data_IF_223294798857
#
_entry.id   IF_223294798857
#
_cell.length_a   1.000
_cell.length_b   1.000
_cell.length_c   1.000
_cell.angle_alpha   90.00
_cell.angle_beta   90.00
_cell.angle_gamma   90.00
#
_symmetry.space_group_name_H-M   'P 1'
#
loop_
_entity.id
_entity.type
_entity.pdbx_description
1 polymer ?
#
# COMPACT_ATOMS: atom_id res chain seq x y z
N UNK A 1 -1.83 -32.75 8.00
CA UNK A 1 -0.12 -32.86 8.17
C UNK A 1 0.77 -31.93 8.34
N UNK A 2 1.40 -31.98 9.78
CA UNK A 2 2.16 -30.66 10.16
C UNK A 2 3.78 -30.64 9.05
N UNK A 3 3.96 -29.42 8.97
CA UNK A 3 5.18 -29.10 8.10
C UNK A 3 6.57 -29.95 9.10
N UNK A 4 7.76 -30.49 8.55
CA UNK A 4 8.74 -31.72 9.24
C UNK A 4 9.03 -30.93 10.28
N UNK A 5 9.60 -31.28 11.58
CA UNK A 5 10.22 -30.46 12.55
C UNK A 5 11.52 -29.71 11.78
N UNK A 6 11.64 -28.42 12.65
CA UNK A 6 12.72 -27.73 12.47
C UNK A 6 12.46 -26.42 10.94
N UNK A 7 10.91 -26.78 9.89
CA UNK A 7 10.47 -26.12 8.93
C UNK A 7 9.50 -25.41 8.97
N UNK A 8 8.96 -25.06 8.07
CA UNK A 8 7.86 -23.68 8.04
C UNK A 8 7.93 -23.13 6.36
N UNK A 9 6.54 -23.52 5.80
CA UNK A 9 6.15 -23.04 4.58
C UNK A 9 6.30 -21.47 4.13
N UNK A 10 7.22 -20.81 3.25
CA UNK A 10 7.40 -19.70 2.42
C UNK A 10 6.52 -19.06 1.76
N UNK A 11 5.76 -18.48 1.87
CA UNK A 11 4.72 -17.84 0.50
C UNK A 11 4.88 -16.92 -0.27
N UNK A 12 4.85 -17.87 -1.39
CA UNK A 12 5.27 -16.65 -2.56
C UNK A 12 4.15 -16.16 -3.74
N UNK A 13 4.34 -15.16 -4.22
CA UNK A 13 2.83 -14.96 -5.36
C UNK A 13 3.83 -14.50 -6.30
N UNK A 14 2.84 -14.95 -7.79
CA UNK A 14 3.27 -14.38 -8.64
C UNK A 14 1.75 -13.98 -9.88
N UNK A 15 2.08 -12.71 -10.58
CA UNK A 15 1.30 -12.04 -11.13
C UNK A 15 1.18 -12.63 -12.86
N UNK A 16 0.11 -13.40 -13.20
CA UNK A 16 0.21 -13.95 -14.94
C UNK A 16 0.41 -12.63 -15.45
N UNK A 17 1.70 -12.98 -16.35
CA UNK A 17 2.14 -11.89 -17.65
C UNK A 17 2.21 -12.55 -19.06
N UNK A 18 1.72 -12.30 -20.09
CA UNK A 18 1.59 -12.32 -21.37
C UNK A 18 2.90 -13.01 -22.23
N UNK A 19 3.96 -11.92 -21.74
CA UNK A 19 5.04 -11.95 -22.13
C UNK A 19 6.25 -12.58 -21.42
N UNK A 20 6.20 -12.53 -20.24
CA UNK A 20 7.12 -13.18 -19.55
C UNK A 20 6.71 -14.39 -18.82
N UNK A 21 8.05 -15.27 -18.40
CA UNK A 21 7.75 -16.11 -17.44
C UNK A 21 7.19 -15.65 -16.11
N UNK A 22 6.83 -16.48 -14.90
CA UNK A 22 6.04 -16.58 -13.74
C UNK A 22 7.39 -15.51 -13.12
N UNK A 23 7.01 -14.10 -11.93
CA UNK A 23 8.22 -13.67 -10.96
C UNK A 23 7.49 -13.58 -9.87
N UNK A 24 8.00 -14.27 -8.97
CA UNK A 24 7.84 -14.73 -7.65
C UNK A 24 7.95 -13.52 -6.32
N UNK A 25 7.44 -12.84 -5.93
CA UNK A 25 7.25 -12.15 -4.64
C UNK A 25 7.23 -12.96 -3.56
N UNK A 26 7.74 -12.69 -2.45
CA UNK A 26 7.56 -12.92 -1.23
C UNK A 26 6.59 -12.47 -0.35
N UNK A 27 5.45 -13.41 0.11
CA UNK A 27 4.55 -12.48 0.45
C UNK A 27 4.77 -12.69 2.30
N UNK A 28 5.41 -13.38 2.75
CA UNK A 28 5.24 -14.12 4.39
C UNK A 28 5.22 -15.46 4.51
N UNK A 29 5.06 -16.03 5.67
CA UNK A 29 5.30 -17.73 5.64
C UNK A 29 4.11 -18.18 6.83
N UNK A 30 4.21 -19.19 6.87
CA UNK A 30 3.28 -19.41 7.42
C UNK A 30 3.65 -21.10 8.34
N UNK A 31 3.67 -21.29 8.85
CA UNK A 31 4.57 -22.65 10.17
C UNK A 31 3.49 -23.65 10.93
N UNK A 32 3.74 -24.20 12.05
CA UNK A 32 3.06 -25.56 12.66
C UNK A 32 2.37 -24.38 13.81
N UNK A 33 3.26 -23.28 14.22
CA UNK A 33 2.48 -22.52 15.18
C UNK A 33 1.74 -21.10 14.97
N UNK A 34 2.07 -21.04 12.92
CA UNK A 34 0.91 -20.13 12.84
C UNK A 34 0.61 -20.53 11.56
N UNK A 35 -0.55 -21.46 11.20
CA UNK A 35 -0.62 -22.24 10.21
C UNK A 35 -1.45 -21.78 8.75
N UNK A 36 -1.98 -20.36 9.31
CA UNK A 36 -2.65 -19.65 8.45
C UNK A 36 -2.09 -18.14 8.36
N UNK A 37 -2.25 -17.40 6.93
CA UNK A 37 -2.08 -15.84 7.13
C UNK A 37 -2.71 -15.31 5.98
N UNK A 38 -2.98 -13.88 6.34
CA UNK A 38 -3.83 -13.31 5.00
C UNK A 38 -3.05 -12.52 4.82
N UNK A 39 -2.93 -12.22 3.03
CA UNK A 39 -2.62 -11.23 2.07
C UNK A 39 -3.01 -10.06 1.14
N UNK A 40 -2.64 -9.28 1.21
CA UNK A 40 -3.79 -8.38 0.14
C UNK A 40 -2.02 -8.18 -1.33
N UNK A 41 -3.22 -8.83 -1.82
CA UNK A 41 -2.42 -8.93 -3.44
C UNK A 41 -2.41 -7.54 -4.14
N UNK A 42 -3.41 -6.92 -3.79
CA UNK A 42 -3.73 -5.26 -5.46
C UNK A 42 -2.34 -4.49 -4.83
N UNK A 43 -1.94 -4.32 -3.83
CA UNK A 43 -0.53 -3.39 -3.68
C UNK A 43 0.72 -4.03 -4.08
N UNK A 44 0.87 -5.65 -4.91
CA UNK A 44 2.25 -5.92 -5.30
C UNK A 44 2.68 -5.71 -6.54
N UNK A 45 3.73 -5.08 -6.69
CA UNK A 45 4.34 -4.59 -7.80
C UNK A 45 4.17 -5.81 -8.66
N UNK A 46 4.02 -5.17 -10.15
CA UNK A 46 3.90 -6.05 -11.32
C UNK A 46 5.12 -6.43 -11.69
N UNK A 47 5.38 -6.99 -12.86
CA UNK A 47 6.54 -7.29 -13.36
C UNK A 47 7.48 -6.02 -13.93
N UNK A 48 6.69 -5.21 -14.83
CA UNK A 48 7.15 -4.35 -15.20
C UNK A 48 7.61 -3.05 -13.97
N UNK A 49 7.44 -3.15 -13.12
CA UNK A 49 7.63 -2.20 -12.20
C UNK A 49 8.38 -2.77 -11.00
N UNK A 50 8.74 -4.58 -11.02
CA UNK A 50 10.00 -4.81 -9.78
C UNK A 50 10.92 -4.69 -10.61
N UNK A 51 11.66 -3.70 -12.22
CA UNK A 51 13.03 -3.82 -12.91
C UNK A 51 13.64 -5.11 -13.11
N UNK A 52 15.09 -5.07 -13.36
CA UNK A 52 15.78 -6.35 -14.27
C UNK A 52 15.30 -7.59 -12.70
N UNK A 53 15.20 -7.67 -11.95
CA UNK A 53 14.80 -8.71 -10.74
C UNK A 53 13.95 -9.57 -11.22
N UNK A 54 14.49 -10.74 -11.42
CA UNK A 54 13.31 -11.58 -11.70
C UNK A 54 13.97 -13.12 -10.81
N UNK A 55 12.81 -13.36 -10.23
CA UNK A 55 13.19 -14.50 -9.17
C UNK A 55 12.63 -16.08 -10.13
N UNK A 56 13.03 -16.77 -11.06
CA UNK A 56 12.61 -18.25 -11.13
C UNK A 56 12.27 -19.30 -9.96
N UNK A 57 11.96 -19.04 -8.98
CA UNK A 57 12.51 -19.80 -7.86
C UNK A 57 11.75 -21.35 -7.82
N UNK A 58 10.77 -21.61 -8.51
CA UNK A 58 10.06 -22.51 -9.41
C UNK A 58 9.92 -23.45 -9.79
N UNK A 59 11.59 -22.73 -10.88
CA UNK A 59 11.65 -23.39 -12.12
C UNK A 59 10.62 -23.31 -13.43
N UNK A 60 9.74 -22.63 -12.95
CA UNK A 60 8.68 -22.57 -14.59
C UNK A 60 9.01 -21.31 -15.49
N UNK A 61 9.69 -22.09 -16.68
CA UNK A 61 10.58 -21.45 -17.59
C UNK A 61 9.09 -20.71 -18.90
N UNK A 62 7.93 -21.30 -18.41
CA UNK A 62 6.55 -21.15 -19.50
C UNK A 62 6.22 -19.78 -19.24
N UNK A 63 5.23 -19.57 -19.87
CA UNK A 63 4.75 -18.37 -19.66
C UNK A 63 3.56 -19.20 -19.11
N UNK A 64 2.59 -18.35 -18.14
CA UNK A 64 1.47 -18.73 -17.40
C UNK A 64 0.97 -17.73 -17.42
N UNK A 65 -0.79 -17.62 -17.85
CA UNK A 65 -1.81 -16.83 -17.93
C UNK A 65 -2.47 -16.81 -16.98
N UNK A 66 -2.61 -17.51 -15.80
CA UNK A 66 -3.21 -17.78 -14.57
C UNK A 66 -2.38 -16.98 -13.41
N UNK A 67 -2.84 -16.26 -12.39
CA UNK A 67 -2.29 -15.68 -10.94
C UNK A 67 -1.40 -17.43 -10.14
N UNK A 68 -0.79 -17.52 -9.47
CA UNK A 68 0.20 -18.50 -8.73
C UNK A 68 0.33 -18.17 -7.46
N UNK A 69 0.06 -19.20 -6.39
CA UNK A 69 0.88 -19.33 -5.42
C UNK A 69 1.61 -20.11 -5.19
N UNK A 70 2.86 -19.86 -4.73
CA UNK A 70 3.63 -21.34 -4.61
C UNK A 70 4.20 -20.90 -3.26
N UNK A 71 4.50 -22.11 -2.57
CA UNK A 71 4.66 -22.70 -1.16
C UNK A 71 6.17 -23.73 -0.84
N UNK A 72 7.40 -22.93 -0.91
CA UNK A 72 8.69 -23.65 -0.28
C UNK A 72 8.58 -23.59 0.70
N UNK A 73 9.00 -24.99 1.12
CA UNK A 73 9.44 -25.47 2.41
C UNK A 73 10.83 -25.44 2.82
N UNK A 74 10.87 -24.38 3.88
CA UNK A 74 12.00 -23.87 3.96
C UNK A 74 13.06 -24.37 5.91
N UNK A 75 14.00 -24.25 5.81
CA UNK A 75 14.19 -24.73 6.93
C UNK A 75 13.76 -23.10 8.03
N UNK A 76 13.62 -23.32 9.20
CA UNK A 76 13.19 -22.26 9.99
C UNK A 76 14.32 -20.75 9.81
N UNK A 77 15.77 -21.10 9.93
CA UNK A 77 16.69 -20.46 10.23
C UNK A 77 16.42 -19.20 8.74
N UNK A 78 15.96 -19.86 7.60
CA UNK A 78 15.97 -19.22 6.25
C UNK A 78 14.60 -18.67 5.76
N UNK A 79 13.98 -18.54 6.91
CA UNK A 79 12.48 -17.80 6.43
C UNK A 79 12.77 -16.59 6.46
N UNK A 80 12.50 -15.97 5.21
CA UNK A 80 12.53 -14.70 5.34
C UNK A 80 11.08 -13.75 5.84
N UNK A 81 10.98 -12.88 6.72
CA UNK A 81 10.12 -12.16 7.12
C UNK A 81 10.03 -10.82 5.79
N UNK A 82 8.70 -11.02 5.76
CA UNK A 82 8.04 -9.47 4.68
C UNK A 82 7.38 -8.94 5.86
N UNK A 83 8.07 -7.17 6.24
CA UNK A 83 7.04 -6.53 6.82
C UNK A 83 5.39 -6.43 5.71
N UNK A 84 4.11 -7.12 6.33
CA UNK A 84 3.46 -6.37 6.44
C UNK A 84 3.18 -4.52 5.55
N UNK A 85 2.93 -4.48 4.61
CA UNK A 85 2.56 -3.02 4.58
C UNK A 85 1.50 -2.92 5.45
N UNK A 86 1.76 -2.02 6.21
CA UNK A 86 0.94 -2.11 7.68
C UNK A 86 -0.16 -1.00 7.20
N UNK A 87 -1.33 -1.46 7.51
CA UNK A 87 -2.88 -0.84 6.79
C UNK A 87 -2.69 0.74 7.44
N UNK A 88 -1.87 1.09 8.45
CA UNK A 88 -1.12 2.68 8.87
C UNK A 88 -0.68 2.86 7.77
N UNK A 89 0.21 2.62 7.02
CA UNK A 89 1.24 3.23 5.90
C UNK A 89 0.09 3.49 4.77
N UNK A 90 -0.86 2.25 4.07
CA UNK A 90 -1.72 2.45 3.45
C UNK A 90 -2.70 3.91 3.80
N UNK A 91 -3.23 3.75 4.81
CA UNK A 91 -4.31 5.05 5.45
C UNK A 91 -3.52 6.51 5.14
N UNK A 92 -2.34 6.92 5.87
CA UNK A 92 -1.34 8.19 6.31
C UNK A 92 -1.40 8.31 4.69
N UNK A 93 -0.95 7.92 3.58
CA UNK A 93 -0.78 7.93 2.60
C UNK A 93 -2.11 8.31 1.32
N UNK A 94 -3.14 7.94 1.92
CA UNK A 94 -4.44 8.07 1.40
C UNK A 94 -4.73 9.47 1.66
N UNK A 95 -4.82 9.49 3.16
CA UNK A 95 -5.17 10.76 3.79
C UNK A 95 -4.51 12.05 3.29
N UNK A 96 -3.21 11.80 3.06
CA UNK A 96 -2.62 12.82 2.99
C UNK A 96 -2.47 13.29 1.32
N UNK A 97 -2.94 12.01 0.43
CA UNK A 97 -3.27 12.79 -1.03
C UNK A 97 -4.86 13.06 -0.80
N UNK A 98 -6.19 12.90 0.15
CA UNK A 98 -6.98 13.51 -0.20
C UNK A 98 -7.03 15.18 0.74
N UNK A 99 -5.94 15.07 1.41
CA UNK A 99 -5.88 16.43 2.06
C UNK A 99 -5.31 17.61 0.93
N UNK A 100 -4.26 17.31 0.21
CA UNK A 100 -3.50 17.69 -0.87
C UNK A 100 -4.60 17.95 -2.29
N UNK A 101 -4.87 16.88 -2.39
CA UNK A 101 -6.24 17.13 -3.08
C UNK A 101 -7.39 18.21 -3.18
N UNK A 102 -7.81 18.15 -1.52
CA UNK A 102 -8.80 19.32 -1.47
C UNK A 102 -8.06 20.58 -1.03
N UNK A 103 -6.66 20.87 -0.42
CA UNK A 103 -6.41 22.64 -0.05
C UNK A 103 -5.93 22.88 -2.13
N UNK A 104 -5.89 22.11 -3.22
CA UNK A 104 -5.88 22.25 -4.48
C UNK A 104 -6.99 22.91 -4.95
N UNK A 105 -8.17 21.79 -4.37
CA UNK A 105 -9.62 22.34 -4.90
C UNK A 105 -9.65 23.58 -4.51
N UNK A 106 -9.96 24.26 -2.85
CA UNK A 106 -9.92 25.16 -2.15
C UNK A 106 -9.16 26.25 -2.90
N UNK A 107 -7.73 26.14 -3.34
CA UNK A 107 -7.33 26.91 -4.10
C UNK A 107 -7.82 27.72 -5.05
N UNK A 108 -8.19 26.88 -5.79
CA UNK A 108 -8.49 27.21 -7.56
C UNK A 108 -9.77 28.04 -7.48
N UNK A 109 -10.56 27.90 -6.37
CA UNK A 109 -11.77 29.01 -5.77
C UNK A 109 -11.29 30.54 -5.25
N UNK A 110 -9.66 30.17 -4.91
CA UNK A 110 -9.33 31.53 -3.72
C UNK A 110 -9.23 33.05 -4.73
N UNK A 111 -10.01 34.01 -4.42
CA UNK A 111 -10.45 35.24 -4.70
C UNK A 111 -9.98 36.14 -3.70
N UNK A 112 -9.15 37.57 -4.26
CA UNK A 112 -9.22 38.55 -3.18
C UNK A 112 -10.37 39.46 -3.13
N UNK A 113 -10.22 39.96 -2.00
CA UNK A 113 -11.54 41.20 -1.97
C UNK A 113 -11.88 41.76 -3.17
N UNK A 114 -10.75 42.17 -4.03
CA UNK A 114 -10.62 43.08 -4.91
C UNK A 114 -11.36 42.95 -6.45
N UNK A 115 -11.46 41.26 -6.56
CA UNK A 115 -12.44 40.55 -7.53
C UNK A 115 -13.31 40.15 -7.06
N UNK A 116 -13.89 39.94 -5.75
CA UNK A 116 -14.96 39.54 -5.41
C UNK A 116 -16.71 39.90 -6.38
N UNK A 117 -17.84 39.34 -6.59
CA UNK A 117 -18.70 40.08 -6.65
C UNK A 117 -19.73 40.24 -5.30
N UNK A 118 -20.11 41.13 -5.74
CA UNK A 118 -21.52 41.51 -4.24
C UNK A 118 -22.25 40.58 -3.94
N UNK A 119 -22.41 39.40 -3.25
CA UNK A 119 -22.76 38.42 -2.96
C UNK A 119 -23.97 38.17 -1.61
N UNK A 120 -24.66 39.07 -0.78
CA UNK A 120 -25.18 39.34 0.54
C UNK A 120 -25.59 37.81 1.05
N UNK A 121 -25.75 36.54 0.30
CA UNK A 121 -25.89 35.27 0.62
C UNK A 121 -24.34 34.17 0.89
N UNK A 122 -23.78 34.58 0.26
CA UNK A 122 -22.58 34.15 0.26
C UNK A 122 -21.50 34.14 1.70
N UNK A 123 -21.18 32.84 2.11
CA UNK A 123 -20.49 32.80 2.96
C UNK A 123 -18.99 32.58 2.82
N UNK A 124 -17.90 33.26 3.05
CA UNK A 124 -16.55 32.89 2.95
C UNK A 124 -15.67 33.25 4.06
N UNK A 125 -14.39 31.91 3.50
CA UNK A 125 -13.43 31.44 4.73
C UNK A 125 -12.13 31.92 4.50
N UNK A 126 -11.48 32.98 5.01
CA UNK A 126 -10.35 32.94 4.85
C UNK A 126 -9.62 32.37 4.59
N UNK A 127 -8.42 32.25 3.37
CA UNK A 127 -7.38 30.85 3.14
C UNK A 127 -6.59 31.15 4.05
N UNK A 128 -6.45 31.80 5.36
CA UNK A 128 -5.53 31.57 6.03
C UNK A 128 -5.85 30.72 7.05
N UNK A 129 -7.50 30.27 7.00
CA UNK A 129 -7.98 29.64 8.08
C UNK A 129 -8.47 28.31 7.72
N UNK A 130 -7.98 28.37 6.57
CA UNK A 130 -8.17 26.87 5.92
C UNK A 130 -6.43 26.01 5.52
N UNK A 131 -5.89 27.58 5.55
CA UNK A 131 -3.85 26.84 5.35
C UNK A 131 -3.68 25.98 6.53
N UNK A 132 -4.26 27.45 7.73
CA UNK A 132 -4.14 26.56 9.35
C UNK A 132 -4.62 25.29 9.28
N UNK A 133 -5.74 25.28 9.05
CA UNK A 133 -6.37 24.12 9.23
C UNK A 133 -5.83 22.73 8.79
N UNK A 134 -5.22 22.97 7.34
CA UNK A 134 -4.33 22.02 6.62
C UNK A 134 -3.52 21.64 7.58
N UNK A 135 -2.38 22.72 7.92
CA UNK A 135 -0.61 22.36 8.36
C UNK A 135 -0.75 21.41 9.80
N UNK A 136 -2.21 21.81 10.60
CA UNK A 136 -2.18 21.38 11.80
C UNK A 136 -2.83 20.13 11.54
N UNK A 137 -3.44 19.59 10.67
CA UNK A 137 -4.12 18.17 10.48
C UNK A 137 -3.24 17.63 9.57
N UNK A 138 -2.14 17.83 9.38
CA UNK A 138 -0.97 17.28 8.54
C UNK A 138 -0.33 17.20 9.82
N UNK A 139 0.18 17.97 10.41
CA UNK A 139 0.80 17.18 12.01
C UNK A 139 0.29 16.92 12.64
N UNK A 140 -1.02 16.42 12.84
CA UNK A 140 -1.79 15.75 14.06
C UNK A 140 -1.39 14.04 13.02
N UNK A 141 -1.55 13.83 11.97
CA UNK A 141 -1.64 12.91 11.29
C UNK A 141 -0.26 11.93 10.98
N UNK A 142 0.85 13.17 11.04
CA UNK A 142 2.08 12.02 11.30
C UNK A 142 2.44 12.07 12.60
N UNK A 143 1.39 12.49 13.41
CA UNK A 143 2.24 12.21 15.05
C UNK A 143 1.36 10.88 15.14
N UNK A 144 0.00 11.27 14.83
CA UNK A 144 -0.91 9.67 15.32
C UNK A 144 -1.99 9.82 14.07
N UNK A 145 -1.38 8.61 13.44
CA UNK A 145 -1.88 8.13 12.12
C UNK A 145 -3.40 7.73 12.42
N UNK A 146 -4.03 7.16 13.68
CA UNK A 146 -5.84 7.33 13.59
C UNK A 146 -6.34 8.10 14.64
N UNK A 147 -6.04 9.19 14.51
CA UNK A 147 -6.41 10.70 15.72
C UNK A 147 -7.77 10.39 15.10
N UNK A 148 -8.61 10.54 14.08
CA UNK A 148 -9.57 10.82 13.09
C UNK A 148 -10.56 10.14 13.32
N UNK A 149 -10.47 8.88 14.05
CA UNK A 149 -11.17 7.41 13.66
C UNK A 149 -12.56 7.46 15.32
N UNK A 150 -12.14 8.54 16.40
CA UNK A 150 -12.62 8.58 17.44
C UNK A 150 -14.26 9.09 17.04
#
# INVERSE_FOLDING_TARGET
>A
MPFPEGTAGQVYFSWPDPTAPPNWQLLGYISNNKPSSIYKISNLKRLDEMGDYSNMMFGQSHIVHNAQIGISIEPLENIQEVPSPEGTEVQVSFAQKMLKSFMDYVLSYTITQAHMVPDPTATYVPLSTVQNWYTNFERRLALHPNFWKS
#
